data_IF_970740225017
#
_entry.id   IF_970740225017
#
_cell.length_a   1.000
_cell.length_b   1.000
_cell.length_c   1.000
_cell.angle_alpha   90.00
_cell.angle_beta   90.00
_cell.angle_gamma   90.00
#
_symmetry.space_group_name_H-M   'P 1'
#
loop_
_entity.id
_entity.type
_entity.pdbx_description
1 polymer ?
#
# COMPACT_ATOMS: atom_id res chain seq x y z
N UNK A 1 -2.45 -26.15 40.67
CA UNK A 1 -2.13 -25.16 39.80
C UNK A 1 -1.73 -23.78 40.37
N UNK A 2 -1.64 -22.96 41.24
CA UNK A 2 -1.15 -21.86 41.57
C UNK A 2 0.36 -21.41 42.02
N UNK A 3 0.75 -22.95 42.41
CA UNK A 3 2.54 -22.59 42.28
C UNK A 3 3.13 -22.28 40.83
N UNK A 4 2.56 -23.40 39.53
CA UNK A 4 3.21 -23.33 38.30
C UNK A 4 2.92 -22.53 37.81
N UNK A 5 1.91 -21.39 38.13
CA UNK A 5 2.27 -20.12 37.48
C UNK A 5 2.69 -19.10 38.06
N UNK A 6 3.50 -19.45 39.51
CA UNK A 6 3.97 -18.09 40.07
C UNK A 6 5.83 -18.64 39.56
N UNK A 7 5.91 -19.89 39.32
CA UNK A 7 7.77 -19.97 38.76
C UNK A 7 7.38 -19.70 37.48
N UNK A 8 6.99 -19.84 36.81
CA UNK A 8 6.63 -19.51 35.01
C UNK A 8 6.72 -17.66 35.07
N UNK A 9 5.96 -16.93 36.18
CA UNK A 9 5.82 -15.77 35.88
C UNK A 9 7.55 -15.05 36.74
N UNK A 10 7.90 -16.13 37.38
CA UNK A 10 9.23 -15.57 38.05
C UNK A 10 10.69 -15.76 37.58
N UNK A 11 10.21 -16.52 36.36
CA UNK A 11 11.58 -17.00 35.44
C UNK A 11 11.73 -15.87 34.39
N UNK A 12 10.97 -15.24 33.85
CA UNK A 12 11.11 -14.46 32.94
C UNK A 12 12.19 -13.47 33.14
N UNK A 13 13.13 -13.77 32.22
CA UNK A 13 14.37 -13.18 31.85
C UNK A 13 13.80 -11.99 31.56
N UNK A 14 14.07 -10.66 32.13
CA UNK A 14 14.11 -9.08 31.32
C UNK A 14 14.98 -9.01 30.24
N UNK A 15 14.41 -9.29 29.16
CA UNK A 15 15.09 -9.36 27.73
C UNK A 15 16.00 -8.17 27.96
N UNK A 16 17.45 -8.42 27.36
CA UNK A 16 18.25 -7.89 27.24
C UNK A 16 18.01 -6.47 25.80
N UNK A 17 18.52 -5.24 25.74
CA UNK A 17 18.20 -4.36 25.29
C UNK A 17 18.98 -4.16 23.51
N UNK A 18 19.70 -5.39 23.26
CA UNK A 18 19.73 -5.97 21.88
C UNK A 18 18.66 -7.05 21.61
N UNK A 19 17.80 -7.37 22.41
CA UNK A 19 16.67 -8.12 21.60
C UNK A 19 15.84 -7.95 20.80
N UNK A 20 15.65 -6.90 21.32
CA UNK A 20 14.62 -5.91 20.27
C UNK A 20 15.42 -5.12 18.91
N UNK A 21 16.61 -5.46 18.70
CA UNK A 21 16.99 -5.46 17.50
C UNK A 21 17.00 -6.45 16.37
N UNK A 22 16.14 -6.18 15.46
CA UNK A 22 15.50 -7.52 14.19
C UNK A 22 17.40 -7.37 14.21
N UNK A 23 17.67 -8.67 13.79
CA UNK A 23 18.41 -9.07 13.35
C UNK A 23 18.96 -9.05 11.90
N UNK A 24 19.67 -8.85 11.20
CA UNK A 24 19.65 -8.39 9.60
C UNK A 24 18.54 -9.26 8.77
N UNK A 25 18.18 -10.49 9.25
CA UNK A 25 17.07 -11.10 8.33
C UNK A 25 15.96 -10.57 9.06
N UNK A 26 15.35 -10.06 9.91
CA UNK A 26 14.69 -9.41 10.06
C UNK A 26 14.52 -7.93 9.36
N UNK A 27 14.94 -7.36 9.64
CA UNK A 27 15.29 -6.39 8.09
C UNK A 27 14.89 -7.04 6.80
N UNK A 28 15.71 -8.00 6.17
CA UNK A 28 15.28 -8.21 5.04
C UNK A 28 13.87 -9.06 4.50
N UNK A 29 13.30 -9.22 5.63
CA UNK A 29 12.37 -9.45 5.47
C UNK A 29 10.91 -8.52 5.13
N UNK A 30 11.53 -7.69 6.53
CA UNK A 30 10.37 -6.05 6.05
C UNK A 30 10.89 -5.33 4.83
N UNK A 31 12.06 -5.41 4.16
CA UNK A 31 11.58 -4.99 3.03
C UNK A 31 11.21 -5.87 2.27
N UNK A 32 11.01 -7.50 1.66
CA UNK A 32 10.39 -8.27 1.16
C UNK A 32 8.80 -7.37 1.04
N UNK A 33 8.14 -7.69 2.22
CA UNK A 33 7.12 -7.36 2.66
C UNK A 33 6.35 -6.42 1.58
N UNK A 34 7.42 -5.01 1.55
CA UNK A 34 7.15 -3.97 0.79
C UNK A 34 7.67 -3.93 -0.80
N UNK A 35 8.43 -5.10 -1.15
CA UNK A 35 8.54 -4.95 -2.70
C UNK A 35 7.75 -6.26 -2.83
N UNK A 36 7.12 -7.02 -2.26
CA UNK A 36 5.79 -7.46 -2.34
C UNK A 36 4.39 -7.04 -2.49
N UNK A 37 4.33 -5.81 -1.78
CA UNK A 37 2.96 -5.09 -1.91
C UNK A 37 3.21 -4.08 -3.24
N UNK A 38 4.41 -3.13 -3.30
CA UNK A 38 5.09 -2.64 -4.36
C UNK A 38 4.33 -3.38 -5.72
N UNK A 39 5.08 -4.90 -5.81
CA UNK A 39 4.42 -5.32 -7.17
C UNK A 39 3.42 -5.84 -7.35
N UNK A 40 2.85 -5.97 -6.31
CA UNK A 40 0.99 -6.27 -6.21
C UNK A 40 0.49 -4.87 -7.14
N UNK A 41 0.63 -3.45 -6.21
CA UNK A 41 -0.32 -2.64 -6.48
C UNK A 41 0.39 -1.68 -8.08
N UNK A 42 1.70 -2.40 -8.71
CA UNK A 42 2.00 -2.13 -10.24
C UNK A 42 1.22 -2.93 -10.65
N UNK A 43 1.02 -4.12 -10.67
CA UNK A 43 0.34 -4.97 -11.23
C UNK A 43 -1.04 -4.82 -11.39
N UNK A 44 -1.76 -4.61 -10.21
CA UNK A 44 -3.16 -3.70 -10.39
C UNK A 44 -3.26 -2.16 -11.09
N UNK A 45 -2.65 -1.32 -10.90
CA UNK A 45 -2.27 -0.13 -11.84
C UNK A 45 -2.36 -0.34 -13.00
N UNK A 46 -1.80 -0.93 -13.78
CA UNK A 46 -0.89 -1.60 -14.79
C UNK A 46 -2.84 -2.20 -15.27
N UNK A 47 -3.55 -3.01 -15.30
CA UNK A 47 -4.83 -3.71 -15.34
C UNK A 47 -5.42 -2.35 -15.46
N UNK A 48 -5.60 -1.57 -14.53
CA UNK A 48 -6.47 -0.66 -14.48
C UNK A 48 -5.97 0.72 -15.63
N UNK A 49 -5.01 1.17 -15.69
CA UNK A 49 -4.69 1.91 -17.21
C UNK A 49 -5.14 1.27 -18.02
N UNK A 50 -5.35 -0.23 -18.84
CA UNK A 50 -5.42 -1.09 -19.86
C UNK A 50 -6.62 -0.68 -19.91
N UNK A 51 -7.75 -0.83 -19.05
CA UNK A 51 -8.90 -0.65 -18.87
C UNK A 51 -9.54 0.48 -19.29
N UNK A 52 -8.68 1.29 -18.60
CA UNK A 52 -8.66 3.00 -18.84
C UNK A 52 -8.99 3.55 -20.16
N UNK A 53 -7.62 3.13 -20.75
CA UNK A 53 -7.12 3.17 -22.12
C UNK A 53 -8.44 2.70 -23.20
N UNK A 54 -8.66 1.56 -22.99
CA UNK A 54 -9.64 1.00 -23.95
C UNK A 54 -11.06 1.71 -23.29
N UNK A 55 -11.66 2.22 -22.47
CA UNK A 55 -12.78 3.23 -22.61
C UNK A 55 -12.52 4.41 -22.95
N UNK A 56 -11.20 5.08 -22.55
CA UNK A 56 -10.62 6.01 -23.67
C UNK A 56 -10.90 6.37 -25.12
N UNK A 57 -10.69 4.91 -25.93
CA UNK A 57 -10.53 4.59 -27.13
C UNK A 57 -12.06 4.46 -27.31
N UNK A 58 -13.41 4.67 -27.04
CA UNK A 58 -14.85 4.36 -26.86
C UNK A 58 -14.90 3.16 -27.02
N UNK A 59 -14.52 1.69 -27.06
CA UNK A 59 -14.37 0.59 -27.31
C UNK A 59 -15.76 0.00 -26.40
N UNK A 60 -16.15 0.65 -25.49
CA UNK A 60 -17.44 0.63 -24.56
C UNK A 60 -18.97 1.25 -25.22
N UNK A 61 -18.52 2.27 -26.35
CA UNK A 61 -19.60 1.81 -27.16
C UNK A 61 -20.68 3.90 -26.32
N UNK A 62 -19.35 4.83 -25.86
CA UNK A 62 -19.96 6.29 -25.91
C UNK A 62 -18.80 7.05 -26.31
N UNK A 63 -19.05 8.29 -27.03
CA UNK A 63 -18.84 9.19 -27.58
C UNK A 63 -17.26 9.91 -27.11
N UNK A 64 -15.94 9.65 -27.94
CA UNK A 64 -14.99 10.20 -27.12
C UNK A 64 -15.06 11.47 -26.47
N UNK A 65 -14.70 11.47 -25.45
CA UNK A 65 -14.62 12.66 -23.73
C UNK A 65 -13.27 13.15 -24.40
N UNK A 66 -13.50 14.27 -25.51
CA UNK A 66 -12.98 15.26 -25.66
C UNK A 66 -12.45 16.09 -24.19
N UNK A 67 -10.82 15.70 -23.53
CA UNK A 67 -10.12 16.00 -22.44
C UNK A 67 -10.00 17.75 -22.59
N UNK A 68 -9.87 18.24 -23.49
CA UNK A 68 -9.66 19.67 -23.60
C UNK A 68 -10.59 20.62 -23.56
N UNK A 69 -11.96 20.24 -22.84
CA UNK A 69 -12.87 20.95 -22.81
C UNK A 69 -13.32 21.52 -21.18
N UNK A 70 -12.24 21.25 -20.18
CA UNK A 70 -12.60 21.36 -18.85
C UNK A 70 -11.54 22.53 -18.24
N UNK A 71 -10.89 23.08 -19.20
CA UNK A 71 -9.53 23.37 -18.77
C UNK A 71 -9.82 25.12 -18.99
N UNK A 72 -11.39 25.77 -18.85
CA UNK A 72 -11.27 26.55 -19.61
C UNK A 72 -12.38 28.10 -18.75
N UNK A 73 -13.08 27.40 -17.79
CA UNK A 73 -13.89 27.58 -17.37
C UNK A 73 -13.99 28.47 -16.09
N UNK A 74 -13.34 28.85 -15.00
CA UNK A 74 -12.50 29.23 -13.64
C UNK A 74 -11.97 30.50 -13.97
N UNK A 75 -12.03 31.38 -14.76
CA UNK A 75 -11.40 32.35 -14.92
C UNK A 75 -11.28 33.47 -15.44
N UNK A 76 -12.75 33.89 -14.81
CA UNK A 76 -13.07 35.55 -15.46
C UNK A 76 -14.34 35.77 -14.72
N UNK A 77 -14.21 36.37 -13.60
CA UNK A 77 -14.66 37.81 -12.53
C UNK A 77 -15.87 38.16 -12.97
N UNK A 78 -16.97 37.98 -11.80
CA UNK A 78 -17.99 38.79 -10.99
C UNK A 78 -17.87 39.43 -10.58
N UNK A 79 -17.82 40.50 -10.23
CA UNK A 79 -17.38 41.49 -8.93
C UNK A 79 -16.96 42.82 -9.48
#
# INVERSE_FOLDING_TARGET
>A
MLHQLIVLAADDPTPSDNDVVAGPLGFAIWIFMILAVVVLAFSLVKQLRKAQAAKDAGLYGDQPVDRSADDGTKADTQG
#
